data_IF_233806923185
#
_entry.id   IF_233806923185
#
_cell.length_a   1.000
_cell.length_b   1.000
_cell.length_c   1.000
_cell.angle_alpha   90.00
_cell.angle_beta   90.00
_cell.angle_gamma   90.00
#
_symmetry.space_group_name_H-M   'P 1'
#
loop_
_entity.id
_entity.type
_entity.pdbx_description
1 polymer ?
#
# COMPACT_ATOMS: atom_id res chain seq x y z
N UNK A 1 6.08 1.67 -3.64
CA UNK A 1 7.22 0.42 -3.96
C UNK A 1 8.72 0.78 -2.96
N UNK A 2 9.35 2.13 -3.72
CA UNK A 2 10.51 2.07 -2.52
C UNK A 2 10.56 2.69 -1.24
N UNK A 3 9.40 2.93 -0.75
CA UNK A 3 8.95 3.19 0.58
C UNK A 3 8.76 2.00 1.43
N UNK A 4 8.13 0.55 1.11
CA UNK A 4 7.69 -0.30 1.19
C UNK A 4 9.37 -1.24 1.13
N UNK A 5 10.28 -0.86 0.36
CA UNK A 5 11.25 -1.62 0.40
C UNK A 5 12.38 -1.34 1.47
N UNK A 6 12.21 0.12 2.16
CA UNK A 6 12.75 1.27 2.95
C UNK A 6 12.07 0.68 4.09
N UNK A 7 10.67 0.30 3.96
CA UNK A 7 10.16 0.06 5.93
C UNK A 7 10.85 -1.42 5.54
N UNK A 8 10.80 -2.17 4.86
CA UNK A 8 11.11 -4.04 5.06
C UNK A 8 12.71 -3.77 5.82
N UNK A 9 13.90 -3.10 5.09
CA UNK A 9 14.88 -2.63 5.44
C UNK A 9 14.97 -2.27 6.99
N UNK A 10 14.52 -1.13 7.12
CA UNK A 10 14.21 -0.97 8.73
C UNK A 10 13.59 -1.79 9.60
N UNK A 11 12.52 -2.47 9.09
CA UNK A 11 11.74 -3.66 10.20
C UNK A 11 12.74 -4.86 9.78
N UNK A 12 13.92 -5.19 9.54
CA UNK A 12 14.62 -6.48 9.05
C UNK A 12 14.68 -7.54 10.72
N UNK A 13 14.85 -5.99 11.45
CA UNK A 13 15.19 -7.24 12.91
C UNK A 13 13.51 -7.90 13.33
N UNK A 14 12.99 -7.19 12.93
CA UNK A 14 11.10 -7.10 13.69
C UNK A 14 10.98 -8.89 13.02
N UNK A 15 11.02 -8.57 11.39
CA UNK A 15 10.72 -9.37 10.71
C UNK A 15 11.61 -10.96 11.09
N UNK A 16 12.76 -10.55 11.49
CA UNK A 16 13.69 -11.91 12.31
C UNK A 16 12.91 -12.40 13.52
N UNK A 17 12.63 -12.03 14.53
CA UNK A 17 12.28 -12.13 15.34
C UNK A 17 10.76 -13.10 15.47
N UNK A 18 9.63 -12.65 14.64
CA UNK A 18 8.72 -12.91 14.13
C UNK A 18 8.68 -14.39 13.61
N UNK A 19 9.55 -14.50 12.79
CA UNK A 19 10.39 -15.62 11.88
C UNK A 19 11.04 -16.73 13.22
N UNK A 20 11.47 -16.16 14.11
CA UNK A 20 12.17 -17.42 15.24
C UNK A 20 11.39 -18.05 15.96
N UNK A 21 10.34 -17.10 16.43
CA UNK A 21 9.05 -17.39 17.20
C UNK A 21 8.36 -18.67 16.38
N UNK A 22 8.15 -18.89 15.20
CA UNK A 22 7.57 -19.62 13.93
C UNK A 22 6.67 -19.04 13.13
N UNK A 23 6.69 -17.67 12.91
CA UNK A 23 5.89 -17.30 11.42
C UNK A 23 6.47 -17.80 10.46
N UNK A 24 5.68 -18.10 9.47
CA UNK A 24 5.66 -19.08 8.21
C UNK A 24 5.91 -17.51 7.47
N UNK A 25 6.81 -17.66 6.46
CA UNK A 25 6.91 -17.14 5.21
C UNK A 25 5.76 -16.45 4.25
N UNK A 26 5.08 -17.44 4.54
CA UNK A 26 3.27 -16.74 3.75
C UNK A 26 3.14 -15.51 5.14
N UNK A 27 3.03 -15.92 6.20
CA UNK A 27 2.31 -15.12 7.09
C UNK A 27 3.10 -13.50 7.41
N UNK A 28 4.40 -13.40 6.76
CA UNK A 28 5.24 -12.28 6.75
C UNK A 28 4.76 -11.52 4.80
N UNK A 29 4.29 -12.78 4.38
CA UNK A 29 3.57 -11.71 2.85
C UNK A 29 2.55 -11.09 3.06
N UNK A 30 1.99 -11.98 4.01
CA UNK A 30 0.44 -11.52 3.72
C UNK A 30 0.23 -10.49 4.77
N UNK A 31 0.94 -9.97 5.88
CA UNK A 31 1.40 -8.81 6.47
C UNK A 31 1.40 -7.94 5.51
N UNK A 32 2.59 -8.11 5.01
CA UNK A 32 3.58 -6.65 3.98
C UNK A 32 2.23 -6.69 2.60
N UNK A 33 1.76 -7.53 2.11
CA UNK A 33 0.39 -7.17 1.25
C UNK A 33 -0.89 -6.41 2.24
N UNK A 34 -1.65 -6.60 3.09
CA UNK A 34 -2.48 -6.06 3.99
C UNK A 34 -1.94 -4.65 4.14
N UNK A 35 -1.02 -4.54 4.48
CA UNK A 35 0.03 -2.94 4.36
C UNK A 35 -0.21 -2.36 3.48
N UNK A 36 0.17 -2.87 2.19
CA UNK A 36 0.28 -2.02 1.07
C UNK A 36 -1.31 -1.71 0.26
N UNK A 37 -1.89 -2.93 0.98
CA UNK A 37 -3.41 -2.75 0.48
C UNK A 37 -3.75 -1.99 1.11
N UNK A 38 -4.60 -1.75 2.16
CA UNK A 38 -4.38 -0.08 3.55
C UNK A 38 -3.94 0.61 3.08
N UNK A 39 -2.74 0.69 3.13
CA UNK A 39 -2.33 1.77 2.53
C UNK A 39 -3.27 2.84 1.30
N UNK A 40 -3.41 1.89 -0.03
CA UNK A 40 -3.54 2.15 -0.85
C UNK A 40 -5.15 2.37 -1.24
N UNK A 41 -6.16 1.53 -0.50
CA UNK A 41 -7.04 1.90 -0.22
C UNK A 41 -7.28 3.21 0.54
N UNK A 42 -6.62 3.63 1.41
CA UNK A 42 -6.98 5.10 2.41
C UNK A 42 -6.51 5.84 1.31
N UNK A 43 -5.08 6.01 0.36
CA UNK A 43 -4.98 7.00 -0.24
C UNK A 43 -6.08 7.10 -1.70
N UNK A 44 -6.82 6.22 -1.99
CA UNK A 44 -7.63 5.76 -3.18
C UNK A 44 -9.02 6.68 -2.06
N UNK A 45 -9.61 6.66 -1.79
CA UNK A 45 -11.08 6.95 -0.41
C UNK A 45 -10.07 8.25 -0.57
N UNK A 46 -9.02 9.33 0.14
CA UNK A 46 -8.86 10.09 0.20
C UNK A 46 -8.58 11.05 -1.25
N UNK A 47 -7.72 10.53 -2.36
CA UNK A 47 -8.05 10.77 -3.65
C UNK A 47 -9.35 10.66 -4.20
N UNK A 48 -10.27 10.25 -4.22
CA UNK A 48 -11.83 10.44 -4.32
C UNK A 48 -12.63 11.40 -4.07
N UNK A 49 -12.13 11.91 -2.15
CA UNK A 49 -12.55 13.09 -1.50
C UNK A 49 -12.19 14.32 -2.19
N UNK A 50 -10.54 13.96 -2.59
CA UNK A 50 -9.85 15.42 -2.60
C UNK A 50 -10.38 15.38 -4.38
N UNK A 51 -10.62 14.90 -5.27
CA UNK A 51 -11.00 14.85 -6.40
C UNK A 51 -12.41 15.70 -6.98
N UNK A 52 -13.33 14.88 -5.95
CA UNK A 52 -15.01 15.69 -5.78
C UNK A 52 -15.03 17.00 -5.21
N UNK A 53 -14.27 16.57 -4.02
CA UNK A 53 -13.82 18.03 -3.45
C UNK A 53 -13.90 19.82 -4.66
N UNK A 54 -12.12 19.05 -5.12
CA UNK A 54 -11.94 19.64 -5.77
C UNK A 54 -12.23 20.60 -7.03
N UNK A 55 -13.19 19.26 -7.89
CA UNK A 55 -13.96 19.61 -8.82
C UNK A 55 -15.31 20.34 -8.68
N UNK A 56 -16.03 20.17 -7.43
CA UNK A 56 -17.08 21.28 -7.18
C UNK A 56 -16.04 22.57 -6.55
N UNK A 57 -15.16 22.47 -6.24
CA UNK A 57 -14.68 24.35 -5.88
C UNK A 57 -14.19 24.51 -7.39
N UNK A 58 -13.82 24.00 -8.52
CA UNK A 58 -13.83 24.33 -9.54
C UNK A 58 -15.05 24.86 -10.57
N UNK A 59 -15.85 23.88 -10.61
CA UNK A 59 -17.00 24.25 -10.64
C UNK A 59 -17.56 25.51 -10.67
N UNK A 60 -17.55 25.69 -9.07
CA UNK A 60 -18.04 27.31 -8.37
C UNK A 60 -17.20 28.46 -8.93
N UNK A 61 -15.94 28.05 -9.24
CA UNK A 61 -15.10 29.71 -9.43
C UNK A 61 -15.29 29.74 -10.83
N UNK A 62 -15.21 28.88 -11.72
CA UNK A 62 -15.10 28.88 -13.31
C UNK A 62 -16.20 28.67 -14.06
N UNK A 63 -17.12 27.64 -12.90
CA UNK A 63 -18.85 28.17 -13.79
C UNK A 63 -19.23 27.14 -14.90
N UNK A 64 -17.67 26.02 -14.94
CA UNK A 64 -17.73 24.79 -15.69
C UNK A 64 -18.91 23.28 -15.20
N UNK A 65 -19.76 23.43 -16.30
CA UNK A 65 -20.26 21.77 -15.61
C UNK A 65 -18.98 20.63 -15.72
N UNK A 66 -18.78 20.13 -14.08
CA UNK A 66 -17.87 19.52 -13.99
C UNK A 66 -18.73 17.84 -13.79
N UNK A 67 -18.81 17.12 -14.51
CA UNK A 67 -19.52 15.93 -14.19
C UNK A 67 -18.49 14.71 -13.94
N UNK A 68 -18.51 14.13 -12.07
CA UNK A 68 -17.60 13.42 -11.95
C UNK A 68 -18.88 11.86 -12.08
N UNK A 69 -18.19 10.99 -13.03
CA UNK A 69 -18.85 9.48 -12.87
C UNK A 69 -18.73 8.67 -12.07
N UNK A 70 -19.83 7.88 -11.39
CA UNK A 70 -19.60 6.86 -10.64
C UNK A 70 -18.79 5.86 -11.60
N UNK A 71 -18.75 5.40 -12.78
CA UNK A 71 -18.23 4.65 -12.95
C UNK A 71 -16.72 4.67 -13.16
N UNK A 72 -16.20 5.82 -13.12
CA UNK A 72 -14.89 6.53 -13.35
C UNK A 72 -14.51 6.40 -11.60
N UNK A 73 -15.09 6.86 -10.53
CA UNK A 73 -14.77 6.62 -9.13
C UNK A 73 -14.52 4.63 -8.72
N UNK A 74 -15.06 3.67 -9.46
CA UNK A 74 -15.15 2.51 -8.98
C UNK A 74 -13.96 1.91 -10.09
N UNK A 75 -13.60 2.69 -11.44
CA UNK A 75 -12.51 2.15 -11.63
C UNK A 75 -11.25 2.49 -11.31
N UNK A 76 -11.23 4.03 -10.79
CA UNK A 76 -9.91 4.81 -10.44
C UNK A 76 -9.64 4.08 -8.90
N UNK A 77 -10.94 3.35 -8.24
CA UNK A 77 -10.79 2.77 -6.62
C UNK A 77 -9.91 1.89 -7.48
N UNK A 78 -11.08 0.61 -7.95
CA UNK A 78 -10.13 -0.36 -8.11
C UNK A 78 -8.84 -0.31 -8.47
N UNK A 79 -8.08 0.11 -9.58
CA UNK A 79 -7.16 0.78 -10.05
C UNK A 79 -6.09 1.03 -8.91
N UNK A 80 -6.73 1.84 -7.50
CA UNK A 80 -5.54 2.04 -6.81
C UNK A 80 -5.33 0.60 -5.88
N UNK A 81 -6.28 -0.27 -5.73
CA UNK A 81 -6.22 -1.62 -4.72
C UNK A 81 -5.20 -2.78 -5.77
N UNK A 82 -5.52 -2.58 -6.91
CA UNK A 82 -4.38 -3.36 -7.77
C UNK A 82 -2.94 -2.50 -7.86
N UNK A 83 -3.47 -1.49 -7.91
CA UNK A 83 -1.49 -0.75 -7.25
C UNK A 83 -0.94 -1.21 -6.47
N UNK A 84 -2.02 -1.37 -4.88
CA UNK A 84 -1.50 -1.58 -3.73
C UNK A 84 -0.87 -2.53 -3.97
N UNK A 85 -1.97 -3.55 -4.27
CA UNK A 85 -1.24 -5.31 -4.62
C UNK A 85 0.00 -5.49 -5.60
N UNK A 86 0.06 -5.18 -6.57
CA UNK A 86 1.01 -5.21 -7.46
C UNK A 86 2.93 -4.48 -7.11
N UNK A 87 2.65 -3.16 -6.06
CA UNK A 87 3.88 -2.79 -5.78
C UNK A 87 4.08 -2.91 -3.94
N UNK A 88 3.12 -3.56 -3.68
CA UNK A 88 3.19 -4.46 -2.26
C UNK A 88 3.72 -6.25 -2.55
N UNK A 89 3.62 -6.56 -3.62
CA UNK A 89 4.10 -8.06 -3.89
C UNK A 89 5.69 -8.57 -3.77
N UNK A 90 6.30 -7.61 -4.32
CA UNK A 90 7.62 -7.32 -4.37
C UNK A 90 8.61 -7.39 -3.21
N UNK A 91 8.18 -6.38 -2.24
CA UNK A 91 8.76 -6.06 -1.23
C UNK A 91 8.27 -6.96 0.05
N UNK A 92 6.73 -7.44 -0.26
CA UNK A 92 6.18 -8.73 0.35
C UNK A 92 7.27 -9.87 0.47
N UNK A 93 7.65 -10.46 -1.20
CA UNK A 93 8.10 -11.68 -1.56
C UNK A 93 9.95 -11.14 -1.01
N UNK A 94 10.15 -10.30 -1.28
CA UNK A 94 11.39 -10.47 -0.33
C UNK A 94 11.65 -9.89 1.36
N UNK A 95 10.61 -9.43 2.00
CA UNK A 95 10.66 -9.98 3.27
C UNK A 95 10.68 -11.04 3.75
N UNK A 96 9.78 -11.71 3.31
CA UNK A 96 9.25 -13.10 3.57
C UNK A 96 10.33 -14.14 3.24
N UNK A 97 11.83 -13.68 2.35
CA UNK A 97 12.92 -14.62 1.99
C UNK A 97 14.28 -13.79 3.53
N UNK A 98 13.97 -13.23 4.12
CA UNK A 98 15.12 -13.03 5.16
C UNK A 98 15.66 -14.40 5.49
N UNK A 99 16.64 -14.41 5.71
CA UNK A 99 17.12 -15.78 7.25
C UNK A 99 17.06 -14.74 8.76
N UNK A 100 16.05 -15.91 9.64
CA UNK A 100 16.20 -15.18 10.76
C UNK A 100 17.78 -15.25 11.45
N UNK A 101 18.45 -15.46 11.30
CA UNK A 101 19.70 -15.52 12.07
C UNK A 101 21.00 -14.33 11.38
N UNK A 102 20.62 -13.91 10.25
CA UNK A 102 20.97 -12.96 9.72
C UNK A 102 20.27 -11.38 10.02
N UNK A 103 19.00 -11.92 9.99
CA UNK A 103 17.89 -10.61 10.27
C UNK A 103 18.06 -9.75 11.78
N UNK A 104 18.53 -11.07 12.56
CA UNK A 104 18.82 -11.27 13.86
C UNK A 104 20.29 -10.12 14.38
N UNK A 105 21.08 -10.29 13.78
CA UNK A 105 22.42 -9.76 13.73
C UNK A 105 22.65 -8.60 12.99
N UNK A 106 21.50 -8.02 12.08
CA UNK A 106 21.35 -7.03 11.65
C UNK A 106 21.32 -5.40 12.76
N UNK A 107 22.33 -4.98 12.87
CA UNK A 107 22.37 -3.59 13.42
C UNK A 107 21.70 -2.53 12.97
#
# INVERSE_FOLDING_TARGET
MNIMLVSVTERTREIGIRMAVGAKTWDIRLQFIIEALTLSLIGGIMGIMLGIGGSQLISNIAGWSTIVSPSSILISFSFSGLVGIGFGFYPAFKASMLNPIDALRYE
#
